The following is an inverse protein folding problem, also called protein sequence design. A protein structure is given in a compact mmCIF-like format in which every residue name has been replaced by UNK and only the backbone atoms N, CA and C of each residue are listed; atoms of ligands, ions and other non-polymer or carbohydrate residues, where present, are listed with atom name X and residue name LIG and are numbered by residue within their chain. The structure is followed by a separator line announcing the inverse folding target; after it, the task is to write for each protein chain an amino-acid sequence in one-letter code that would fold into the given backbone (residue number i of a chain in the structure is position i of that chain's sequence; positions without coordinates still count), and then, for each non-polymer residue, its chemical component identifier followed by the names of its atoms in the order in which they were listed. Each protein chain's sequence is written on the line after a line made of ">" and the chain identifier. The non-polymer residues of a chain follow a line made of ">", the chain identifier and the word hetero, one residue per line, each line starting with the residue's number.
data_IF_982981406928
#
_entry.id   IF_982981406928
#
_cell.length_a   1.000
_cell.length_b   1.000
_cell.length_c   1.000
_cell.angle_alpha   90.00
_cell.angle_beta   90.00
_cell.angle_gamma   90.00
#
_symmetry.space_group_name_H-M   'P 1'
#
loop_
_entity.id
_entity.type
_entity.pdbx_description
1 polymer ?
#
# COMPACT_ATOMS: atom_id res chain seq x y z
N UNK A 1 1.99 -22.61 -17.86
CA UNK A 1 2.40 -21.63 -17.71
C UNK A 1 2.25 -21.21 -17.47
N UNK A 2 2.55 -21.89 -17.63
CA UNK A 2 3.01 -20.98 -17.24
C UNK A 2 2.87 -20.99 -17.34
N UNK A 3 3.53 -20.87 -17.72
CA UNK A 3 3.91 -20.16 -17.27
C UNK A 3 3.73 -20.09 -16.52
N UNK A 4 3.89 -21.67 -17.31
CA UNK A 4 4.39 -20.61 -16.89
C UNK A 4 4.58 -20.79 -16.93
N UNK A 5 4.55 -20.60 -17.05
CA UNK A 5 5.05 -20.26 -16.98
C UNK A 5 5.48 -20.00 -16.89
N UNK A 6 5.28 -20.56 -16.90
CA UNK A 6 6.05 -20.27 -16.99
C UNK A 6 5.93 -19.91 -16.42
N UNK A 7 6.56 -20.50 -16.71
CA UNK A 7 6.74 -19.71 -16.48
C UNK A 7 6.86 -19.40 -16.36
N UNK A 8 7.15 -19.98 -16.61
CA UNK A 8 7.92 -19.14 -16.64
C UNK A 8 7.33 -19.05 -16.62
N UNK A 9 8.46 -19.66 -16.90
CA UNK A 9 8.39 -18.40 -16.77
C UNK A 9 8.60 -18.28 -16.64
N UNK A 10 9.19 -18.84 -16.35
CA UNK A 10 9.86 -18.57 -16.80
C UNK A 10 9.93 -18.06 -15.83
N UNK A 11 10.15 -19.12 -16.61
CA UNK A 11 10.98 -18.34 -16.24
C UNK A 11 11.02 -18.57 -15.72
N UNK A 12 11.27 -18.86 -15.62
CA UNK A 12 11.47 -18.44 -15.59
C UNK A 12 12.00 -18.19 -15.16
N UNK A 13 12.74 -19.24 -15.28
CA UNK A 13 12.95 -18.88 -14.61
C UNK A 13 13.26 -19.14 -14.35
N UNK A 14 13.36 -20.00 -14.33
CA UNK A 14 13.03 -19.82 -14.28
C UNK A 14 13.48 -19.41 -13.23
N UNK A 15 13.73 -19.33 -13.19
CA UNK A 15 13.52 -18.44 -12.57
C UNK A 15 13.88 -17.80 -12.43
N UNK A 16 14.26 -17.79 -12.92
CA UNK A 16 13.98 -16.35 -12.64
C UNK A 16 13.36 -15.14 -12.59
N UNK A 17 13.58 -15.79 -12.61
CA UNK A 17 13.33 -14.51 -12.98
C UNK A 17 12.84 -13.78 -13.09
N UNK A 18 12.96 -14.60 -13.91
CA UNK A 18 12.88 -13.65 -14.14
C UNK A 18 12.59 -12.35 -13.66
N UNK A 19 12.69 -11.69 -13.19
CA UNK A 19 13.06 -10.75 -12.27
C UNK A 19 13.09 -9.47 -13.06
N UNK A 20 13.18 -8.73 -14.17
CA UNK A 20 13.52 -8.21 -14.78
C UNK A 20 12.45 -7.29 -15.14
N UNK A 21 11.30 -8.76 -15.22
CA UNK A 21 9.82 -8.02 -15.42
C UNK A 21 9.06 -7.60 -14.02
N UNK A 22 9.71 -7.51 -12.59
CA UNK A 22 8.83 -7.39 -11.95
C UNK A 22 9.00 -5.27 -11.45
N UNK A 23 7.96 -4.92 -11.35
CA UNK A 23 7.90 -3.30 -10.74
C UNK A 23 8.71 -3.39 -9.20
N UNK A 24 9.81 -2.41 -9.10
CA UNK A 24 10.24 -2.47 -7.79
C UNK A 24 9.38 -1.90 -7.10
N UNK A 25 9.37 -2.58 -5.16
CA UNK A 25 8.44 -2.16 -4.57
C UNK A 25 9.22 -1.46 -3.57
N UNK A 26 8.63 -0.16 -2.95
CA UNK A 26 9.55 0.81 -2.28
C UNK A 26 8.16 0.45 -0.90
N UNK A 27 8.57 0.75 0.84
CA UNK A 27 7.80 0.81 1.79
C UNK A 27 7.10 2.64 1.42
N UNK A 28 6.16 2.46 2.23
CA UNK A 28 5.37 3.98 2.23
C UNK A 28 4.79 3.99 3.64
N UNK A 29 4.95 5.07 4.62
CA UNK A 29 4.16 5.58 5.59
C UNK A 29 2.97 6.82 5.08
N UNK A 30 2.16 6.51 5.02
CA UNK A 30 1.23 8.12 5.17
C UNK A 30 0.36 8.16 6.17
N UNK A 31 -0.08 9.49 6.33
CA UNK A 31 -0.41 10.18 7.58
C UNK A 31 -1.93 10.82 7.15
N UNK A 32 -2.72 10.53 7.75
CA UNK A 32 -4.24 11.35 7.56
C UNK A 32 -4.41 12.46 8.97
N UNK A 33 -4.78 13.48 8.62
CA UNK A 33 -5.30 13.95 9.75
C UNK A 33 -6.55 14.85 9.87
N UNK A 34 -7.51 15.37 10.90
CA UNK A 34 -8.56 15.65 10.65
C UNK A 34 -9.70 14.22 11.67
N UNK A 35 -8.94 13.53 12.65
CA UNK A 35 -9.39 12.36 12.70
C UNK A 35 -9.96 11.79 14.42
N UNK A 36 -9.84 13.42 14.49
CA UNK A 36 -9.89 13.63 16.06
C UNK A 36 -11.47 12.72 16.70
N UNK A 37 -11.66 11.82 17.73
CA UNK A 37 -12.46 10.72 18.07
C UNK A 37 -12.82 9.37 17.34
N UNK A 38 -12.07 9.70 16.14
CA UNK A 38 -12.33 8.16 15.66
C UNK A 38 -12.11 7.00 16.18
N UNK A 39 -13.34 6.23 15.89
CA UNK A 39 -13.05 4.63 16.66
C UNK A 39 -12.28 4.01 16.11
N UNK A 40 -12.15 2.84 16.72
CA UNK A 40 -11.33 1.67 16.01
C UNK A 40 -12.14 1.08 15.17
N UNK A 41 -13.08 0.98 15.05
CA UNK A 41 -14.09 0.38 14.30
C UNK A 41 -14.25 1.30 12.96
N UNK A 42 -14.17 2.85 12.46
CA UNK A 42 -13.68 3.32 11.52
C UNK A 42 -12.85 3.16 10.96
N UNK A 43 -11.93 3.27 11.95
CA UNK A 43 -10.79 2.70 11.21
C UNK A 43 -10.50 1.40 10.33
N UNK A 44 -10.98 0.30 10.59
CA UNK A 44 -10.92 -1.09 10.21
C UNK A 44 -11.89 -0.52 9.08
N UNK A 45 -12.60 0.14 9.24
CA UNK A 45 -14.01 0.21 7.67
C UNK A 45 -13.32 0.58 6.77
N UNK A 46 -12.32 2.24 7.24
CA UNK A 46 -11.59 2.81 6.31
C UNK A 46 -10.47 1.97 5.50
N UNK A 47 -9.64 1.28 6.37
CA UNK A 47 -8.51 0.48 5.74
C UNK A 47 -9.45 -0.43 5.11
N UNK A 48 -10.49 -1.33 5.40
CA UNK A 48 -11.11 -2.46 4.63
C UNK A 48 -11.76 -1.82 3.30
N UNK A 49 -11.69 -0.21 2.99
CA UNK A 49 -11.89 0.33 1.62
C UNK A 49 -10.40 0.25 0.95
N UNK A 50 -9.76 0.70 1.47
CA UNK A 50 -8.12 0.42 0.79
C UNK A 50 -7.82 -0.83 0.12
N UNK A 51 -8.21 -1.64 1.40
CA UNK A 51 -7.64 -2.82 0.96
C UNK A 51 -8.28 -3.58 -0.15
N UNK A 52 -10.05 -2.95 -0.29
CA UNK A 52 -10.49 -3.51 -1.44
C UNK A 52 -10.23 -3.18 -3.24
N UNK A 53 -9.21 -2.17 -3.09
CA UNK A 53 -9.20 -1.54 -4.74
C UNK A 53 -7.30 -1.58 -4.62
N UNK A 54 -6.56 -2.11 -3.33
CA UNK A 54 -5.26 -2.04 -3.58
C UNK A 54 -4.55 -2.48 -4.59
N UNK A 55 -5.14 -3.62 -5.02
CA UNK A 55 -4.84 -4.23 -6.07
C UNK A 55 -4.28 -3.86 -7.44
N UNK A 56 -5.53 -2.97 -8.08
CA UNK A 56 -5.57 -1.92 -9.47
C UNK A 56 -4.34 -0.91 -9.01
N UNK A 57 -3.48 -0.88 -8.26
CA UNK A 57 -2.60 0.17 -8.45
C UNK A 57 -1.17 -0.45 -7.93
N UNK A 58 -1.14 -1.79 -7.52
CA UNK A 58 -0.05 -2.90 -7.19
C UNK A 58 0.56 -2.56 -5.71
N UNK A 59 -0.28 -1.80 -4.71
CA UNK A 59 -0.06 -1.76 -3.43
C UNK A 59 -0.94 -2.72 -2.67
N UNK A 60 0.02 -2.61 -1.43
CA UNK A 60 -0.39 -3.77 -1.32
C UNK A 60 -0.14 -3.11 0.81
N UNK A 61 -1.49 -2.36 1.37
CA UNK A 61 -1.46 -1.87 2.61
C UNK A 61 -1.71 -3.13 3.92
N UNK A 62 -0.03 -2.29 4.83
CA UNK A 62 0.36 -3.56 5.83
C UNK A 62 -0.54 -3.52 7.02
N UNK A 63 -0.93 -2.55 7.52
CA UNK A 63 -0.92 -1.56 8.91
C UNK A 63 -1.41 -0.49 9.18
N UNK A 64 -2.39 -0.08 9.50
CA UNK A 64 -3.13 1.26 10.12
C UNK A 64 -2.95 1.45 11.42
N UNK A 65 -2.63 2.89 11.77
CA UNK A 65 -2.62 2.67 12.98
C UNK A 65 -3.30 4.34 13.51
N UNK A 66 -3.83 4.60 14.55
CA UNK A 66 -4.77 5.54 14.76
C UNK A 66 -4.94 6.16 16.49
N UNK A 67 -4.46 7.79 16.12
CA UNK A 67 -4.46 8.34 17.51
C UNK A 67 -5.35 9.21 17.50
N UNK A 68 -6.43 8.95 18.73
CA UNK A 68 -7.97 9.55 18.20
C UNK A 68 -7.51 10.84 18.87
N UNK A 69 -6.80 11.17 20.19
CA UNK A 69 -6.44 12.63 20.76
C UNK A 69 -5.91 13.27 19.66
N UNK A 70 -4.51 12.52 19.00
CA UNK A 70 -4.35 13.74 18.32
C UNK A 70 -4.84 13.96 16.73
N UNK A 71 -5.66 13.17 16.38
CA UNK A 71 -6.96 13.05 15.15
C UNK A 71 -6.18 12.47 13.93
N UNK A 72 -4.86 11.50 13.79
CA UNK A 72 -3.99 11.09 13.06
C UNK A 72 -4.06 9.35 12.94
N UNK A 73 -4.26 9.50 11.68
CA UNK A 73 -3.97 7.77 11.33
C UNK A 73 -2.29 7.46 10.23
N UNK A 74 -2.08 6.84 10.59
CA UNK A 74 -0.82 6.17 9.84
C UNK A 74 -1.08 4.79 9.34
N UNK A 75 -0.65 4.52 8.51
CA UNK A 75 -0.94 3.62 7.20
C UNK A 75 0.62 3.37 6.37
N UNK A 76 0.55 2.07 6.59
CA UNK A 76 2.21 1.56 6.46
C UNK A 76 1.22 0.61 5.16
N UNK A 77 2.13 0.58 4.20
CA UNK A 77 1.80 -0.07 2.41
C UNK A 77 3.53 0.17 1.78
N UNK A 78 3.32 -0.92 1.16
CA UNK A 78 4.09 -1.53 0.49
C UNK A 78 3.55 -0.95 -1.17
N UNK A 79 4.67 -0.42 -2.38
CA UNK A 79 4.02 -0.28 -3.63
C UNK A 79 4.81 0.46 -4.58
N UNK A 80 4.46 0.34 -6.03
CA UNK A 80 5.47 1.16 -6.61
C UNK A 80 5.86 2.54 -6.80
N UNK A 81 5.29 3.02 -6.26
CA UNK A 81 5.26 4.84 -5.91
C UNK A 81 4.43 5.40 -4.72
N UNK A 82 4.89 6.69 -4.67
CA UNK A 82 4.13 7.21 -3.77
C UNK A 82 2.77 7.46 -4.04
N UNK A 83 2.76 7.90 -5.61
CA UNK A 83 1.80 8.07 -6.66
C UNK A 83 0.40 7.28 -6.20
N UNK A 84 0.88 5.37 -6.44
CA UNK A 84 0.05 4.88 -6.65
C UNK A 84 -0.66 4.59 -5.16
N UNK A 85 -0.39 4.50 -3.93
CA UNK A 85 -0.34 5.00 -2.49
C UNK A 85 -1.43 5.95 -2.28
N UNK A 86 -1.26 7.57 -2.57
CA UNK A 86 -2.51 7.97 -3.16
C UNK A 86 -3.67 8.21 -3.73
N UNK A 87 -3.00 7.54 -5.20
CA UNK A 87 -4.47 7.64 -5.89
C UNK A 87 -5.52 6.42 -4.92
N UNK A 88 -5.11 5.51 -4.47
CA UNK A 88 -5.66 4.12 -3.36
C UNK A 88 -6.33 4.94 -2.60
N UNK A 89 -5.75 5.97 -1.89
CA UNK A 89 -6.68 6.45 -0.88
C UNK A 89 -7.41 7.75 -1.23
N UNK A 90 -7.47 8.08 -2.35
CA UNK A 90 -8.12 9.25 -3.14
C UNK A 90 -9.55 8.59 -3.47
N UNK A 91 -9.38 7.06 -4.26
CA UNK A 91 -10.41 6.66 -4.50
C UNK A 91 -11.35 6.28 -3.38
N UNK A 92 -11.01 5.61 -1.93
CA UNK A 92 -11.21 5.44 -0.59
C UNK A 92 -11.87 6.05 -0.52
N UNK A 93 -12.15 7.32 -0.83
CA UNK A 93 -12.54 8.62 0.14
C UNK A 93 -11.70 9.28 0.97
N UNK A 94 -10.75 8.65 1.27
CA UNK A 94 -10.14 9.37 2.51
C UNK A 94 -8.49 10.44 1.94
N UNK A 95 -8.23 10.79 1.07
CA UNK A 95 -6.97 11.57 0.45
C UNK A 95 -6.20 11.75 1.17
N UNK A 96 -4.68 11.37 0.98
CA UNK A 96 -4.03 12.37 1.82
C UNK A 96 -2.71 13.20 0.89
N UNK A 97 -1.87 14.15 1.51
CA UNK A 97 -0.76 14.81 0.57
C UNK A 97 0.34 14.36 1.34
N UNK A 98 0.56 13.54 2.28
CA UNK A 98 1.47 13.69 3.72
C UNK A 98 1.97 11.86 3.70
N UNK A 99 2.92 11.75 2.16
CA UNK A 99 3.57 10.04 1.89
C UNK A 99 4.82 10.43 2.07
N UNK A 100 5.28 9.38 3.15
CA UNK A 100 6.94 9.54 2.96
C UNK A 100 6.99 7.88 2.54
N UNK A 101 8.32 8.02 1.71
CA UNK A 101 9.29 7.05 1.32
C UNK A 101 10.04 5.99 2.59
N UNK A 102 10.26 5.07 2.81
CA UNK A 102 10.57 4.83 3.60
C UNK A 102 12.06 3.75 3.61
N UNK A 103 13.40 4.23 2.65
CA UNK A 103 14.14 3.52 2.15
C UNK A 103 15.45 2.98 3.36
N UNK A 104 15.26 3.27 4.67
CA UNK A 104 16.09 2.76 5.62
C UNK A 104 15.32 2.14 6.66
N UNK A 105 15.78 1.10 6.97
CA UNK A 105 14.96 0.28 7.88
C UNK A 105 15.86 -0.70 8.97
N UNK A 106 16.18 -0.48 10.01
CA UNK A 106 16.84 -1.13 10.85
C UNK A 106 16.71 -2.26 11.93
#
# INVERSE_FOLDING_TARGET
>A
MARGQIDAIVGTRPDQPDTAMEVPVAKFMDVHSGFVGVTARQLEEAHGRDLAIEADEGVHFERAWLDPEAGKVFCLATGPSKEAVMRIHERAGHPTGEVYELPIEV
#
